data_IF_247922702845
#
_entry.id   IF_247922702845
#
_cell.length_a   1.000
_cell.length_b   1.000
_cell.length_c   1.000
_cell.angle_alpha   90.00
_cell.angle_beta   90.00
_cell.angle_gamma   90.00
#
_symmetry.space_group_name_H-M   'P 1'
#
loop_
_entity.id
_entity.type
_entity.pdbx_description
1 polymer ?
2 non-polymer ?
3 water ?
#
# COMPACT_ATOMS: atom_id res chain seq x y z
N UNK A 2 17.73 -17.85 -12.25
CA UNK A 2 18.23 -16.46 -12.40
C UNK A 2 17.64 -15.55 -11.30
N UNK A 3 18.25 -14.39 -11.11
CA UNK A 3 17.80 -13.44 -10.09
C UNK A 3 16.38 -12.96 -10.40
N UNK A 4 16.06 -12.78 -11.68
CA UNK A 4 14.73 -12.33 -12.07
C UNK A 4 13.68 -13.36 -11.67
N UNK A 5 13.97 -14.63 -11.95
CA UNK A 5 13.05 -15.71 -11.60
C UNK A 5 12.93 -15.82 -10.08
N UNK A 6 14.02 -15.47 -9.39
CA UNK A 6 14.06 -15.52 -7.94
C UNK A 6 13.15 -14.44 -7.34
N UNK A 7 13.23 -13.24 -7.91
CA UNK A 7 12.43 -12.12 -7.45
C UNK A 7 10.94 -12.39 -7.71
N UNK A 8 10.63 -12.86 -8.92
CA UNK A 8 9.26 -13.15 -9.29
C UNK A 8 8.62 -14.14 -8.31
N UNK A 9 9.36 -15.18 -7.95
CA UNK A 9 8.88 -16.19 -7.03
C UNK A 9 8.68 -15.61 -5.63
N UNK A 10 9.62 -14.78 -5.19
CA UNK A 10 9.53 -14.19 -3.86
C UNK A 10 8.32 -13.27 -3.71
N UNK A 11 8.01 -12.53 -4.78
CA UNK A 11 6.89 -11.59 -4.76
C UNK A 11 5.54 -12.15 -5.18
N UNK A 12 5.54 -13.39 -5.68
CA UNK A 12 4.30 -14.03 -6.11
C UNK A 12 3.66 -13.47 -7.37
N UNK A 13 4.46 -12.82 -8.21
CA UNK A 13 3.96 -12.23 -9.45
C UNK A 13 3.67 -13.26 -10.55
N UNK A 14 2.63 -13.01 -11.34
CA UNK A 14 2.24 -13.89 -12.44
C UNK A 14 2.31 -13.13 -13.76
N UNK A 15 2.57 -13.84 -14.87
CA UNK A 15 2.65 -13.24 -16.20
C UNK A 15 1.33 -12.59 -16.62
N UNK A 16 0.23 -13.22 -16.25
CA UNK A 16 -1.09 -12.72 -16.58
C UNK A 16 -2.08 -13.15 -15.50
N UNK A 17 -3.14 -12.38 -15.33
CA UNK A 17 -4.14 -12.72 -14.33
C UNK A 17 -5.55 -12.49 -14.84
N UNK A 18 -6.51 -13.10 -14.17
CA UNK A 18 -7.91 -12.94 -14.50
C UNK A 18 -8.41 -11.92 -13.50
N UNK A 19 -8.84 -10.76 -13.98
CA UNK A 19 -9.30 -9.68 -13.11
C UNK A 19 -10.37 -10.10 -12.10
N UNK A 20 -11.44 -10.73 -12.58
CA UNK A 20 -12.52 -11.16 -11.71
C UNK A 20 -12.02 -12.10 -10.62
N UNK A 21 -11.16 -13.03 -11.00
CA UNK A 21 -10.61 -13.97 -10.04
C UNK A 21 -9.77 -13.29 -8.96
N UNK A 22 -8.93 -12.34 -9.36
CA UNK A 22 -8.09 -11.62 -8.40
C UNK A 22 -8.90 -10.71 -7.50
N UNK A 23 -9.97 -10.13 -8.03
CA UNK A 23 -10.81 -9.27 -7.22
C UNK A 23 -11.42 -10.12 -6.12
N UNK A 24 -11.97 -11.27 -6.50
CA UNK A 24 -12.58 -12.17 -5.53
C UNK A 24 -11.56 -12.73 -4.55
N UNK A 25 -10.36 -13.02 -5.01
CA UNK A 25 -9.33 -13.56 -4.11
C UNK A 25 -9.04 -12.57 -2.98
N UNK A 26 -8.90 -11.29 -3.34
CA UNK A 26 -8.61 -10.26 -2.36
C UNK A 26 -9.79 -10.01 -1.43
N UNK A 27 -10.99 -9.95 -1.98
CA UNK A 27 -12.17 -9.71 -1.16
C UNK A 27 -12.40 -10.86 -0.19
N UNK A 28 -12.36 -12.10 -0.66
CA UNK A 28 -12.56 -13.24 0.24
C UNK A 28 -11.44 -13.34 1.27
N UNK A 29 -10.25 -12.85 0.92
CA UNK A 29 -9.13 -12.85 1.85
C UNK A 29 -9.48 -11.94 3.03
N UNK A 30 -9.94 -10.73 2.73
CA UNK A 30 -10.32 -9.79 3.78
C UNK A 30 -11.48 -10.31 4.61
N UNK A 31 -12.48 -10.88 3.95
CA UNK A 31 -13.65 -11.42 4.64
C UNK A 31 -13.26 -12.55 5.58
N UNK A 32 -12.44 -13.46 5.09
CA UNK A 32 -11.99 -14.61 5.89
C UNK A 32 -11.21 -14.16 7.13
N UNK A 33 -10.37 -13.14 6.97
CA UNK A 33 -9.59 -12.65 8.09
C UNK A 33 -10.50 -12.10 9.18
N UNK A 34 -11.46 -11.26 8.77
CA UNK A 34 -12.39 -10.66 9.72
C UNK A 34 -13.24 -11.70 10.43
N UNK A 35 -13.59 -12.77 9.71
CA UNK A 35 -14.40 -13.84 10.29
C UNK A 35 -13.61 -14.65 11.31
N UNK A 36 -12.30 -14.74 11.09
CA UNK A 36 -11.42 -15.50 11.97
C UNK A 36 -11.10 -14.73 13.25
N UNK A 37 -11.12 -13.41 13.17
CA UNK A 37 -10.84 -12.55 14.33
C UNK A 37 -12.03 -11.60 14.49
N UNK A 38 -13.15 -12.12 15.01
CA UNK A 38 -14.39 -11.37 15.24
C UNK A 38 -14.31 -10.10 16.08
N UNK A 39 -13.22 -9.92 16.82
CA UNK A 39 -13.09 -8.70 17.62
C UNK A 39 -12.78 -7.51 16.72
N UNK A 40 -12.38 -7.78 15.48
CA UNK A 40 -12.08 -6.71 14.53
C UNK A 40 -13.37 -6.19 13.92
N UNK A 41 -13.61 -4.89 14.06
CA UNK A 41 -14.83 -4.29 13.54
C UNK A 41 -14.60 -3.32 12.40
N UNK A 42 -13.37 -2.87 12.22
CA UNK A 42 -13.11 -1.89 11.18
C UNK A 42 -11.86 -2.13 10.35
N UNK A 43 -11.92 -1.67 9.10
CA UNK A 43 -10.77 -1.75 8.20
C UNK A 43 -10.40 -0.27 8.02
N UNK A 44 -9.14 0.06 8.24
CA UNK A 44 -8.67 1.45 8.12
C UNK A 44 -7.69 1.59 6.97
N UNK A 45 -7.92 2.57 6.10
CA UNK A 45 -7.04 2.78 4.95
C UNK A 45 -6.86 4.24 4.60
N UNK A 46 -5.62 4.66 4.37
CA UNK A 46 -5.38 6.04 3.99
C UNK A 46 -5.69 6.19 2.51
N UNK A 47 -6.46 7.22 2.15
CA UNK A 47 -6.83 7.47 0.77
C UNK A 47 -6.05 8.67 0.25
N UNK A 48 -5.35 8.50 -0.87
CA UNK A 48 -4.54 9.58 -1.44
C UNK A 48 -5.02 10.07 -2.80
N UNK A 49 -5.93 9.31 -3.42
CA UNK A 49 -6.42 9.70 -4.72
C UNK A 49 -5.66 8.95 -5.80
N UNK A 50 -4.63 8.23 -5.39
CA UNK A 50 -3.83 7.45 -6.33
C UNK A 50 -4.44 6.10 -6.63
N UNK A 51 -3.94 5.47 -7.69
CA UNK A 51 -4.40 4.17 -8.13
C UNK A 51 -4.46 3.10 -7.04
N UNK A 52 -3.34 2.89 -6.37
CA UNK A 52 -3.23 1.86 -5.34
C UNK A 52 -4.24 1.94 -4.21
N UNK A 53 -4.38 3.10 -3.59
CA UNK A 53 -5.33 3.25 -2.48
C UNK A 53 -6.77 3.24 -2.97
N UNK A 54 -6.99 3.66 -4.21
CA UNK A 54 -8.34 3.66 -4.77
C UNK A 54 -8.80 2.21 -4.94
N UNK A 55 -7.90 1.39 -5.48
CA UNK A 55 -8.21 -0.02 -5.68
C UNK A 55 -8.41 -0.75 -4.35
N UNK A 56 -7.47 -0.57 -3.42
CA UNK A 56 -7.56 -1.21 -2.13
C UNK A 56 -8.83 -0.77 -1.38
N UNK A 57 -9.15 0.51 -1.49
CA UNK A 57 -10.34 1.03 -0.83
C UNK A 57 -11.63 0.40 -1.34
N UNK A 58 -11.73 0.23 -2.65
CA UNK A 58 -12.93 -0.36 -3.25
C UNK A 58 -13.08 -1.81 -2.78
N UNK A 59 -11.96 -2.54 -2.71
CA UNK A 59 -11.99 -3.92 -2.27
C UNK A 59 -12.39 -4.05 -0.79
N UNK A 60 -11.93 -3.11 0.03
CA UNK A 60 -12.28 -3.13 1.44
C UNK A 60 -13.78 -2.89 1.64
N UNK A 61 -14.34 -1.93 0.91
CA UNK A 61 -15.76 -1.63 1.05
C UNK A 61 -16.62 -2.81 0.57
N UNK A 62 -16.17 -3.49 -0.48
CA UNK A 62 -16.91 -4.64 -0.99
C UNK A 62 -16.92 -5.75 0.07
N UNK A 63 -15.77 -5.99 0.67
CA UNK A 63 -15.65 -7.02 1.71
C UNK A 63 -16.63 -6.72 2.86
N UNK A 64 -16.63 -5.47 3.31
CA UNK A 64 -17.51 -5.05 4.41
C UNK A 64 -18.99 -5.15 4.01
N UNK A 65 -19.31 -4.70 2.81
CA UNK A 65 -20.69 -4.75 2.32
C UNK A 65 -21.23 -6.18 2.36
N UNK A 66 -20.46 -7.12 1.82
CA UNK A 66 -20.86 -8.52 1.80
C UNK A 66 -21.00 -9.12 3.21
N UNK A 67 -20.03 -8.84 4.08
CA UNK A 67 -20.09 -9.36 5.45
C UNK A 67 -21.33 -8.89 6.18
N UNK A 68 -21.66 -7.61 6.06
CA UNK A 68 -22.83 -7.08 6.73
C UNK A 68 -24.11 -7.76 6.27
N UNK A 69 -24.21 -8.04 4.98
CA UNK A 69 -25.39 -8.70 4.42
C UNK A 69 -25.47 -10.16 4.85
N UNK A 70 -24.34 -10.85 4.79
CA UNK A 70 -24.26 -12.27 5.13
C UNK A 70 -24.33 -12.59 6.61
N UNK A 71 -23.83 -11.70 7.47
CA UNK A 71 -23.85 -11.96 8.90
C UNK A 71 -24.83 -11.11 9.69
N UNK A 72 -25.26 -9.99 9.10
CA UNK A 72 -26.17 -9.11 9.80
C UNK A 72 -25.47 -8.28 10.86
N UNK A 73 -24.14 -8.31 10.84
CA UNK A 73 -23.34 -7.56 11.80
C UNK A 73 -23.24 -6.10 11.33
N UNK A 74 -24.08 -5.24 11.89
CA UNK A 74 -24.09 -3.84 11.50
C UNK A 74 -22.98 -2.98 12.09
N UNK A 75 -22.15 -3.55 12.95
CA UNK A 75 -21.07 -2.77 13.55
C UNK A 75 -19.81 -2.72 12.69
N UNK A 76 -19.78 -3.50 11.61
CA UNK A 76 -18.61 -3.52 10.73
C UNK A 76 -18.58 -2.26 9.88
N UNK A 77 -17.39 -1.71 9.67
CA UNK A 77 -17.29 -0.50 8.87
C UNK A 77 -15.93 -0.32 8.20
N UNK A 78 -15.95 0.31 7.04
CA UNK A 78 -14.70 0.60 6.34
C UNK A 78 -14.47 2.08 6.58
N UNK A 79 -13.30 2.42 7.12
CA UNK A 79 -12.98 3.80 7.41
C UNK A 79 -11.87 4.32 6.49
N UNK A 80 -12.23 5.28 5.65
CA UNK A 80 -11.28 5.89 4.73
C UNK A 80 -10.69 7.12 5.44
N UNK A 81 -9.38 7.24 5.42
CA UNK A 81 -8.74 8.37 6.10
C UNK A 81 -7.96 9.26 5.13
N UNK A 82 -8.28 10.55 5.12
CA UNK A 82 -7.57 11.51 4.29
C UNK A 82 -6.50 12.09 5.21
N UNK A 83 -5.26 12.11 4.75
CA UNK A 83 -4.15 12.59 5.56
C UNK A 83 -3.33 13.65 4.86
N UNK A 84 -3.94 14.82 4.60
CA UNK A 84 -3.24 15.91 3.93
C UNK A 84 -2.17 16.59 4.79
N UNK A 85 -1.14 17.08 4.13
CA UNK A 85 -0.08 17.81 4.83
C UNK A 85 -0.41 19.26 4.50
N UNK A 86 -1.15 19.92 5.39
CA UNK A 86 -1.53 21.29 5.12
C UNK A 86 -2.70 21.29 4.16
N UNK A 87 -2.54 21.96 3.02
CA UNK A 87 -3.61 22.02 2.03
C UNK A 87 -3.16 21.42 0.69
N UNK A 91 -7.26 17.93 -4.19
CA UNK A 91 -8.26 17.05 -3.51
C UNK A 91 -9.25 16.45 -4.51
N UNK A 92 -9.26 16.98 -5.73
CA UNK A 92 -10.17 16.49 -6.75
C UNK A 92 -10.07 14.99 -6.96
N UNK A 93 -8.85 14.47 -7.07
CA UNK A 93 -8.66 13.04 -7.27
C UNK A 93 -9.15 12.27 -6.04
N UNK A 94 -8.84 12.79 -4.85
CA UNK A 94 -9.29 12.14 -3.62
C UNK A 94 -10.80 12.12 -3.58
N UNK A 95 -11.43 13.24 -3.91
CA UNK A 95 -12.88 13.32 -3.91
C UNK A 95 -13.51 12.35 -4.91
N UNK A 96 -12.90 12.24 -6.08
CA UNK A 96 -13.39 11.32 -7.10
C UNK A 96 -13.25 9.89 -6.61
N UNK A 97 -12.14 9.59 -5.95
CA UNK A 97 -11.89 8.25 -5.44
C UNK A 97 -12.94 7.89 -4.38
N UNK A 98 -13.20 8.83 -3.49
CA UNK A 98 -14.18 8.62 -2.44
C UNK A 98 -15.57 8.36 -3.01
N UNK A 99 -15.92 9.08 -4.07
CA UNK A 99 -17.23 8.89 -4.71
C UNK A 99 -17.35 7.51 -5.34
N UNK A 100 -16.22 6.98 -5.82
CA UNK A 100 -16.19 5.66 -6.45
C UNK A 100 -16.27 4.54 -5.41
N UNK A 101 -15.57 4.72 -4.31
CA UNK A 101 -15.53 3.73 -3.24
C UNK A 101 -16.81 3.74 -2.40
N UNK A 102 -17.31 4.95 -2.09
CA UNK A 102 -18.50 5.11 -1.27
C UNK A 102 -18.26 4.48 0.10
N UNK A 103 -17.22 4.95 0.80
CA UNK A 103 -16.87 4.43 2.13
C UNK A 103 -17.90 4.74 3.21
N UNK A 104 -18.01 3.86 4.18
CA UNK A 104 -18.96 4.05 5.28
C UNK A 104 -18.64 5.32 6.04
N UNK A 105 -17.36 5.58 6.22
CA UNK A 105 -16.93 6.74 7.00
C UNK A 105 -15.66 7.34 6.42
N UNK A 106 -15.58 8.66 6.44
CA UNK A 106 -14.41 9.38 5.95
C UNK A 106 -13.92 10.33 7.03
N UNK A 107 -12.65 10.18 7.40
CA UNK A 107 -12.04 11.04 8.41
C UNK A 107 -10.93 11.81 7.73
N UNK A 108 -10.74 13.05 8.14
CA UNK A 108 -9.69 13.88 7.57
C UNK A 108 -8.79 14.32 8.72
N UNK A 109 -7.52 13.96 8.65
CA UNK A 109 -6.57 14.31 9.69
C UNK A 109 -5.39 15.04 9.05
N UNK A 110 -5.23 16.32 9.37
CA UNK A 110 -4.14 17.10 8.81
C UNK A 110 -2.89 16.85 9.64
N UNK A 111 -1.89 16.23 9.02
CA UNK A 111 -0.65 15.89 9.71
C UNK A 111 0.41 16.98 9.81
N UNK A 112 0.18 18.14 9.21
CA UNK A 112 1.19 19.19 9.24
C UNK A 112 1.63 19.63 10.63
N UNK A 113 0.67 19.88 11.52
CA UNK A 113 1.00 20.31 12.86
C UNK A 113 1.94 19.38 13.61
N UNK A 114 1.67 18.07 13.54
CA UNK A 114 2.51 17.10 14.22
C UNK A 114 3.90 17.03 13.61
N UNK A 115 3.99 17.10 12.29
CA UNK A 115 5.30 17.06 11.63
C UNK A 115 6.15 18.26 12.04
N UNK A 116 5.54 19.45 12.05
CA UNK A 116 6.27 20.65 12.45
C UNK A 116 6.74 20.54 13.90
N UNK A 117 5.89 19.99 14.75
CA UNK A 117 6.24 19.83 16.16
C UNK A 117 7.41 18.87 16.34
N UNK A 118 7.44 17.80 15.53
CA UNK A 118 8.53 16.84 15.62
C UNK A 118 9.84 17.48 15.20
N UNK A 119 9.79 18.29 14.15
CA UNK A 119 11.01 18.94 13.67
C UNK A 119 11.53 19.99 14.64
N UNK A 120 10.64 20.65 15.36
CA UNK A 120 11.06 21.66 16.32
C UNK A 120 11.80 20.96 17.46
N UNK A 121 11.28 19.80 17.87
CA UNK A 121 11.90 19.04 18.94
C UNK A 121 13.30 18.59 18.51
N UNK A 122 13.44 18.18 17.25
CA UNK A 122 14.74 17.75 16.74
C UNK A 122 15.71 18.93 16.61
N UNK A 123 15.17 20.06 16.16
CA UNK A 123 15.97 21.27 15.99
C UNK A 123 16.58 21.68 17.33
N UNK A 124 15.80 21.60 18.40
CA UNK A 124 16.30 21.95 19.72
C UNK A 124 17.39 20.98 20.14
N UNK A 125 17.41 19.81 19.51
CA UNK A 125 18.41 18.79 19.83
C UNK A 125 19.63 18.97 18.95
N UNK A 126 19.56 19.91 18.01
CA UNK A 126 20.68 20.16 17.12
C UNK A 126 20.60 19.46 15.78
N UNK A 127 19.44 18.89 15.46
CA UNK A 127 19.26 18.18 14.21
C UNK A 127 18.28 18.88 13.26
N UNK A 128 18.77 19.24 12.06
CA UNK A 128 17.95 19.88 11.04
C UNK A 128 17.68 18.84 9.95
N UNK A 129 16.41 18.58 9.67
CA UNK A 129 16.05 17.59 8.67
C UNK A 129 16.11 18.13 7.25
N UNK A 130 16.41 17.24 6.31
CA UNK A 130 16.46 17.59 4.90
C UNK A 130 15.06 17.34 4.35
N UNK A 131 14.76 17.91 3.19
CA UNK A 131 13.45 17.70 2.57
C UNK A 131 13.22 16.21 2.30
N UNK A 132 14.30 15.51 1.97
CA UNK A 132 14.19 14.08 1.68
C UNK A 132 13.75 13.27 2.90
N UNK A 133 14.42 13.49 4.03
CA UNK A 133 14.07 12.78 5.24
C UNK A 133 12.70 13.21 5.74
N UNK A 134 12.36 14.48 5.51
CA UNK A 134 11.06 14.98 5.93
C UNK A 134 9.94 14.22 5.23
N UNK A 135 10.21 13.75 4.02
CA UNK A 135 9.21 12.99 3.27
C UNK A 135 8.90 11.69 3.98
N UNK A 136 9.93 11.04 4.52
CA UNK A 136 9.72 9.78 5.22
C UNK A 136 9.08 10.03 6.57
N UNK A 137 9.38 11.18 7.15
CA UNK A 137 8.81 11.56 8.43
C UNK A 137 7.29 11.72 8.27
N UNK A 138 6.87 12.31 7.15
CA UNK A 138 5.44 12.49 6.88
C UNK A 138 4.74 11.13 6.77
N UNK A 139 5.40 10.19 6.08
CA UNK A 139 4.84 8.85 5.91
C UNK A 139 4.65 8.14 7.25
N UNK A 140 5.57 8.36 8.17
CA UNK A 140 5.48 7.75 9.49
C UNK A 140 4.42 8.42 10.35
N UNK A 141 4.19 9.72 10.14
CA UNK A 141 3.13 10.38 10.92
C UNK A 141 1.78 9.84 10.41
N UNK A 142 1.69 9.57 9.11
CA UNK A 142 0.46 9.01 8.54
C UNK A 142 0.21 7.62 9.11
N UNK A 143 1.27 6.85 9.31
CA UNK A 143 1.16 5.51 9.88
C UNK A 143 0.64 5.65 11.32
N UNK A 144 1.24 6.59 12.07
CA UNK A 144 0.83 6.85 13.44
C UNK A 144 -0.65 7.16 13.57
N UNK A 145 -1.14 8.06 12.72
CA UNK A 145 -2.55 8.45 12.75
C UNK A 145 -3.48 7.27 12.47
N UNK A 146 -3.13 6.47 11.46
CA UNK A 146 -3.97 5.31 11.13
C UNK A 146 -4.01 4.29 12.26
N UNK A 147 -2.88 4.06 12.92
CA UNK A 147 -2.87 3.08 14.00
C UNK A 147 -3.63 3.61 15.22
N UNK A 148 -3.60 4.92 15.43
CA UNK A 148 -4.36 5.50 16.54
C UNK A 148 -5.86 5.34 16.28
N UNK A 149 -6.27 5.52 15.03
CA UNK A 149 -7.67 5.36 14.66
C UNK A 149 -8.07 3.90 14.82
N UNK A 150 -7.25 2.99 14.31
CA UNK A 150 -7.50 1.56 14.42
C UNK A 150 -7.66 1.19 15.90
N UNK A 151 -6.78 1.74 16.73
CA UNK A 151 -6.82 1.46 18.16
C UNK A 151 -8.12 1.85 18.84
N UNK A 152 -8.76 2.92 18.35
CA UNK A 152 -10.00 3.40 18.94
C UNK A 152 -11.26 2.84 18.27
N UNK A 153 -11.09 2.17 17.14
CA UNK A 153 -12.24 1.62 16.41
C UNK A 153 -12.18 0.11 16.24
N UNK A 154 -11.34 -0.55 17.03
CA UNK A 154 -11.17 -2.00 16.94
C UNK A 154 -10.90 -2.40 15.49
N UNK A 155 -9.97 -1.73 14.83
CA UNK A 155 -9.71 -2.08 13.45
C UNK A 155 -8.30 -2.51 13.14
N UNK A 156 -8.05 -2.78 11.87
CA UNK A 156 -6.72 -3.15 11.42
C UNK A 156 -6.41 -2.22 10.26
N UNK A 157 -5.13 -1.95 10.05
CA UNK A 157 -4.69 -1.06 9.00
C UNK A 157 -4.37 -1.83 7.72
N UNK A 158 -5.03 -1.43 6.63
CA UNK A 158 -4.85 -2.06 5.33
C UNK A 158 -3.75 -1.34 4.57
N UNK A 159 -2.87 -2.11 3.92
CA UNK A 159 -1.79 -1.51 3.16
C UNK A 159 -2.01 -1.64 1.66
N UNK A 160 -1.32 -0.80 0.88
CA UNK A 160 -1.45 -0.82 -0.57
C UNK A 160 -0.27 -1.45 -1.29
N UNK A 161 0.70 -1.95 -0.53
CA UNK A 161 1.89 -2.57 -1.14
C UNK A 161 1.55 -3.66 -2.15
N UNK A 162 2.27 -3.65 -3.27
CA UNK A 162 2.09 -4.63 -4.33
C UNK A 162 3.45 -4.96 -4.94
N UNK A 163 3.50 -5.90 -5.88
CA UNK A 163 4.75 -6.33 -6.47
C UNK A 163 5.60 -5.24 -7.14
N UNK A 164 4.95 -4.30 -7.82
CA UNK A 164 5.68 -3.24 -8.51
C UNK A 164 6.27 -2.20 -7.55
N UNK A 165 5.79 -2.21 -6.31
CA UNK A 165 6.30 -1.30 -5.30
C UNK A 165 7.31 -2.04 -4.42
N UNK A 166 7.02 -3.30 -4.13
CA UNK A 166 7.89 -4.12 -3.28
C UNK A 166 9.24 -4.39 -3.91
N UNK A 167 9.25 -4.63 -5.23
CA UNK A 167 10.48 -4.95 -5.92
C UNK A 167 11.58 -3.90 -5.78
N UNK A 168 11.20 -2.62 -5.76
CA UNK A 168 12.15 -1.54 -5.65
C UNK A 168 12.30 -1.03 -4.22
N UNK A 169 11.42 -1.49 -3.33
CA UNK A 169 11.47 -1.04 -1.96
C UNK A 169 11.13 0.43 -1.87
N UNK A 170 10.35 0.91 -2.84
CA UNK A 170 9.96 2.31 -2.87
C UNK A 170 8.78 2.63 -1.97
N UNK A 171 9.02 2.50 -0.67
CA UNK A 171 8.04 2.81 0.35
C UNK A 171 8.84 3.11 1.60
N UNK A 172 8.24 3.85 2.53
CA UNK A 172 8.94 4.21 3.75
C UNK A 172 8.84 3.10 4.78
N UNK A 173 10.00 2.69 5.30
CA UNK A 173 10.07 1.64 6.32
C UNK A 173 9.33 2.11 7.56
N UNK A 174 8.31 1.35 7.96
CA UNK A 174 7.47 1.69 9.11
C UNK A 174 6.69 2.96 8.86
N UNK A 175 6.58 3.33 7.59
CA UNK A 175 5.80 4.49 7.18
C UNK A 175 4.60 3.89 6.47
N UNK A 176 4.49 4.10 5.16
CA UNK A 176 3.37 3.49 4.44
C UNK A 176 3.61 1.98 4.34
N UNK A 177 4.79 1.54 4.73
CA UNK A 177 5.10 0.12 4.73
C UNK A 177 4.63 -0.52 6.03
N UNK A 178 4.27 0.32 7.00
CA UNK A 178 3.81 -0.18 8.28
C UNK A 178 2.30 -0.40 8.30
N UNK A 179 1.89 -1.61 7.94
CA UNK A 179 0.46 -1.95 7.88
C UNK A 179 0.23 -3.34 8.47
N UNK A 180 -1.04 -3.73 8.56
CA UNK A 180 -1.39 -5.03 9.11
C UNK A 180 -1.71 -6.08 8.05
N UNK A 181 -2.46 -5.68 7.03
CA UNK A 181 -2.86 -6.63 5.98
C UNK A 181 -2.82 -5.94 4.61
N UNK A 182 -2.18 -6.61 3.65
CA UNK A 182 -1.95 -6.09 2.30
C UNK A 182 -2.62 -6.96 1.24
N UNK A 183 -3.87 -6.62 0.87
CA UNK A 183 -4.64 -7.37 -0.12
C UNK A 183 -4.19 -7.28 -1.59
N UNK A 184 -3.33 -6.32 -1.93
CA UNK A 184 -2.86 -6.16 -3.31
C UNK A 184 -1.53 -6.87 -3.58
N UNK A 185 -0.87 -7.31 -2.52
CA UNK A 185 0.41 -7.99 -2.66
C UNK A 185 0.30 -9.15 -3.66
N UNK A 186 1.17 -9.12 -4.67
CA UNK A 186 1.29 -10.10 -5.76
C UNK A 186 1.06 -9.46 -7.13
N UNK A 187 0.29 -8.38 -7.14
CA UNK A 187 -0.05 -7.70 -8.39
C UNK A 187 0.98 -6.66 -8.84
N UNK A 188 1.17 -6.54 -10.16
CA UNK A 188 2.09 -5.52 -10.65
C UNK A 188 1.24 -4.28 -10.98
N UNK A 189 1.87 -3.20 -11.43
CA UNK A 189 1.13 -1.97 -11.69
C UNK A 189 0.00 -2.06 -12.71
N UNK A 190 0.30 -2.56 -13.91
CA UNK A 190 -0.73 -2.65 -14.94
C UNK A 190 -1.84 -3.63 -14.56
N UNK A 191 -1.52 -4.63 -13.74
CA UNK A 191 -2.56 -5.59 -13.32
C UNK A 191 -3.52 -4.89 -12.37
N UNK A 192 -3.02 -3.90 -11.63
CA UNK A 192 -3.88 -3.15 -10.73
C UNK A 192 -4.88 -2.37 -11.57
N UNK A 193 -4.41 -1.81 -12.68
CA UNK A 193 -5.27 -1.04 -13.58
C UNK A 193 -6.34 -1.96 -14.15
N UNK A 194 -5.95 -3.20 -14.42
CA UNK A 194 -6.84 -4.21 -14.97
C UNK A 194 -8.03 -4.45 -14.02
N UNK A 195 -7.74 -4.54 -12.73
CA UNK A 195 -8.78 -4.75 -11.73
C UNK A 195 -9.70 -3.54 -11.63
N UNK A 196 -9.11 -2.34 -11.66
CA UNK A 196 -9.91 -1.12 -11.57
C UNK A 196 -10.85 -1.00 -12.77
N UNK A 197 -10.38 -1.42 -13.94
CA UNK A 197 -11.19 -1.36 -15.16
C UNK A 197 -12.38 -2.30 -15.00
N UNK A 198 -12.14 -3.48 -14.46
CA UNK A 198 -13.20 -4.46 -14.26
C UNK A 198 -14.20 -3.99 -13.20
N UNK A 199 -13.77 -3.05 -12.36
CA UNK A 199 -14.62 -2.51 -11.30
C UNK A 199 -15.33 -1.24 -11.77
N UNK A 200 -15.16 -0.91 -13.04
CA UNK A 200 -15.77 0.28 -13.63
C UNK A 200 -15.30 1.57 -12.95
N UNK A 201 -14.01 1.63 -12.64
CA UNK A 201 -13.45 2.81 -12.01
C UNK A 201 -13.25 3.94 -13.02
N UNK A 202 -13.55 5.19 -12.63
CA UNK A 202 -13.37 6.32 -13.54
C UNK A 202 -11.96 6.21 -14.10
N UNK A 203 -11.84 6.23 -15.42
CA UNK A 203 -10.56 6.08 -16.08
C UNK A 203 -9.44 7.05 -15.67
N UNK A 204 -9.78 8.31 -15.38
CA UNK A 204 -8.76 9.28 -15.02
C UNK A 204 -8.08 9.02 -13.67
N UNK A 205 -8.61 8.09 -12.89
CA UNK A 205 -8.03 7.78 -11.59
C UNK A 205 -6.86 6.80 -11.67
N UNK A 206 -6.67 6.18 -12.84
CA UNK A 206 -5.56 5.24 -12.97
C UNK A 206 -4.77 5.36 -14.28
N UNK A 207 -5.00 6.44 -15.02
CA UNK A 207 -4.29 6.67 -16.27
C UNK A 207 -4.50 8.10 -16.78
N UNK A 224 7.99 8.17 -15.61
CA UNK A 224 9.06 7.30 -15.04
C UNK A 224 8.83 6.96 -13.58
N UNK A 225 9.72 6.13 -13.05
CA UNK A 225 9.68 5.71 -11.66
C UNK A 225 11.00 6.12 -11.01
N UNK A 226 12.09 5.84 -11.71
CA UNK A 226 13.44 6.17 -11.23
C UNK A 226 14.51 5.76 -12.24
N UNK A 227 15.68 6.39 -12.13
CA UNK A 227 16.83 6.11 -12.98
C UNK A 227 16.50 5.67 -14.42
N UNK A 228 15.52 6.32 -15.04
CA UNK A 228 15.16 5.95 -16.40
C UNK A 228 14.32 4.68 -16.50
N UNK A 229 13.85 4.19 -15.36
CA UNK A 229 13.03 2.98 -15.32
C UNK A 229 11.57 3.37 -15.16
N UNK A 230 10.72 2.84 -16.03
CA UNK A 230 9.29 3.15 -15.97
C UNK A 230 8.52 1.98 -15.37
N UNK A 231 7.26 2.19 -15.07
CA UNK A 231 6.45 1.11 -14.51
C UNK A 231 6.29 -0.01 -15.53
N UNK A 232 6.29 0.35 -16.81
CA UNK A 232 6.16 -0.66 -17.84
C UNK A 232 7.37 -1.59 -17.79
N UNK A 233 8.54 -1.02 -17.53
CA UNK A 233 9.77 -1.81 -17.43
C UNK A 233 9.66 -2.74 -16.22
N UNK A 234 9.21 -2.20 -15.10
CA UNK A 234 9.07 -3.00 -13.89
C UNK A 234 8.03 -4.11 -14.07
N UNK A 235 6.89 -3.77 -14.66
CA UNK A 235 5.85 -4.78 -14.87
C UNK A 235 6.34 -5.88 -15.82
N UNK A 236 7.00 -5.49 -16.91
CA UNK A 236 7.51 -6.49 -17.85
C UNK A 236 8.47 -7.43 -17.14
N UNK A 237 9.36 -6.87 -16.32
CA UNK A 237 10.33 -7.65 -15.57
C UNK A 237 9.61 -8.66 -14.68
N UNK A 238 8.58 -8.18 -13.99
CA UNK A 238 7.78 -9.02 -13.08
C UNK A 238 6.99 -10.09 -13.82
N UNK A 239 6.70 -9.84 -15.09
CA UNK A 239 5.95 -10.79 -15.90
C UNK A 239 6.87 -11.81 -16.55
N UNK A 240 8.16 -11.74 -16.23
CA UNK A 240 9.12 -12.67 -16.78
C UNK A 240 9.64 -12.35 -18.17
N UNK A 241 9.35 -11.14 -18.65
CA UNK A 241 9.80 -10.74 -19.98
C UNK A 241 11.24 -10.28 -19.96
N UNK A 242 11.81 -10.14 -21.15
CA UNK A 242 13.19 -9.70 -21.29
C UNK A 242 13.21 -8.18 -21.43
N UNK A 243 13.99 -7.52 -20.58
CA UNK A 243 14.10 -6.07 -20.62
C UNK A 243 15.56 -5.69 -20.84
N UNK A 244 15.82 -4.45 -21.27
CA UNK A 244 17.20 -3.99 -21.52
C UNK A 244 18.09 -4.21 -20.29
N UNK A 245 19.35 -4.57 -20.52
CA UNK A 245 20.31 -4.81 -19.44
C UNK A 245 20.38 -3.67 -18.44
N UNK A 246 20.49 -2.44 -18.92
CA UNK A 246 20.57 -1.28 -18.05
C UNK A 246 19.40 -1.27 -17.08
N UNK A 247 18.20 -1.46 -17.63
CA UNK A 247 16.98 -1.48 -16.83
C UNK A 247 16.98 -2.61 -15.81
N UNK A 248 17.27 -3.84 -16.27
CA UNK A 248 17.30 -4.99 -15.38
C UNK A 248 18.26 -4.80 -14.22
N UNK A 249 19.46 -4.31 -14.52
CA UNK A 249 20.46 -4.08 -13.48
C UNK A 249 20.02 -3.05 -12.45
N UNK A 250 19.37 -1.99 -12.92
CA UNK A 250 18.90 -0.95 -12.00
C UNK A 250 17.85 -1.54 -11.07
N UNK A 251 16.90 -2.28 -11.64
CA UNK A 251 15.83 -2.90 -10.87
C UNK A 251 16.39 -3.86 -9.82
N UNK A 252 17.27 -4.75 -10.26
CA UNK A 252 17.87 -5.74 -9.37
C UNK A 252 18.71 -5.07 -8.28
N UNK A 253 19.28 -3.92 -8.61
CA UNK A 253 20.10 -3.21 -7.63
C UNK A 253 19.20 -2.71 -6.49
N UNK A 254 18.10 -2.05 -6.86
CA UNK A 254 17.15 -1.53 -5.88
C UNK A 254 16.63 -2.65 -4.99
N UNK A 255 16.34 -3.79 -5.61
CA UNK A 255 15.82 -4.94 -4.88
C UNK A 255 16.77 -5.44 -3.79
N UNK A 256 18.01 -5.73 -4.19
CA UNK A 256 19.00 -6.22 -3.23
C UNK A 256 19.30 -5.21 -2.12
N UNK A 257 19.30 -3.94 -2.48
CA UNK A 257 19.57 -2.87 -1.54
C UNK A 257 18.48 -2.70 -0.48
N UNK A 258 17.24 -3.02 -0.84
CA UNK A 258 16.12 -2.84 0.07
C UNK A 258 15.56 -4.12 0.71
N UNK A 259 16.32 -5.20 0.68
CA UNK A 259 15.86 -6.45 1.28
C UNK A 259 15.50 -6.26 2.76
N UNK A 260 16.19 -5.36 3.45
CA UNK A 260 15.91 -5.13 4.86
C UNK A 260 14.50 -4.60 5.12
N UNK A 261 13.88 -4.00 4.10
CA UNK A 261 12.54 -3.46 4.23
C UNK A 261 11.46 -4.52 4.11
N UNK A 262 11.80 -5.65 3.49
CA UNK A 262 10.83 -6.72 3.27
C UNK A 262 10.95 -7.88 4.26
N UNK A 263 11.69 -7.66 5.35
CA UNK A 263 11.89 -8.67 6.38
C UNK A 263 11.80 -8.01 7.75
N UNK A 264 11.58 -8.82 8.80
CA UNK A 264 11.49 -8.29 10.18
C UNK A 264 12.89 -7.84 10.58
N UNK A 265 13.02 -7.16 11.74
CA UNK A 265 14.33 -6.70 12.22
C UNK A 265 15.37 -7.81 12.20
N UNK A 266 16.59 -7.48 11.79
CA UNK A 266 17.68 -8.44 11.68
C UNK A 266 18.21 -8.94 13.04
N UNK A 267 18.40 -10.25 13.14
CA UNK A 267 18.89 -10.88 14.37
C UNK A 267 20.15 -11.69 14.04
N UNK A 268 20.81 -12.23 15.07
CA UNK A 268 22.02 -13.02 14.84
C UNK A 268 21.74 -14.29 14.06
N UNK A 269 20.47 -14.66 13.93
CA UNK A 269 20.11 -15.88 13.19
C UNK A 269 19.96 -15.69 11.67
N UNK A 270 19.86 -14.44 11.22
CA UNK A 270 19.70 -14.16 9.80
C UNK A 270 21.02 -14.25 9.03
N UNK A 271 20.93 -14.67 7.77
CA UNK A 271 22.13 -14.78 6.95
C UNK A 271 21.93 -14.20 5.55
N UNK A 272 20.72 -13.73 5.26
CA UNK A 272 20.43 -13.18 3.94
C UNK A 272 21.30 -11.98 3.58
N UNK A 273 21.80 -11.28 4.59
CA UNK A 273 22.62 -10.08 4.35
C UNK A 273 24.13 -10.33 4.18
N UNK A 274 24.58 -11.54 4.54
CA UNK A 274 26.00 -11.85 4.44
C UNK A 274 26.50 -11.96 3.00
N UNK A 275 27.54 -11.21 2.69
CA UNK A 275 28.12 -11.19 1.34
C UNK A 275 29.57 -11.68 1.32
#
# INVERSE_FOLDING_TARGET
MTLQQQIIKALGAKPQINAEEEIRRSVDFLKSYLQTYPFIKSLVLGISGGQDSTLAGKLCQMAINELRLETGNESLQFIAVRLPYGVQADEQDCQDAIAFIQPDRVLTVNIKGAVLASEQALREAGIELSDFVRGNEKARERMKAQYSIAGMTSGVVVGTDHAAEAITGFFTKYGDGGTDINPLYRLNKRQGKQLLAALACPEHLYKKAPTADLEDDRPSLPDEVALGVTYDNIDDYLEGKNVPQQVARTIENWYLKTEHKRRPPITVFDDFWKK
#
